data_IF_033821624627
#
_entry.id   IF_033821624627
#
_cell.length_a   1.000
_cell.length_b   1.000
_cell.length_c   1.000
_cell.angle_alpha   90.00
_cell.angle_beta   90.00
_cell.angle_gamma   90.00
#
_symmetry.space_group_name_H-M   'P 1'
#
loop_
_entity.id
_entity.type
_entity.pdbx_description
1 polymer ?
#
# COMPACT_ATOMS: atom_id res chain seq x y z
N UNK A 1 -14.59 -60.11 -65.02
CA UNK A 1 -15.06 -59.25 -64.27
C UNK A 1 -16.27 -60.40 -64.35
N UNK A 2 -17.16 -60.34 -63.13
CA UNK A 2 -17.69 -59.19 -61.96
C UNK A 2 -17.76 -59.39 -60.46
N UNK A 3 -17.90 -58.49 -59.80
CA UNK A 3 -18.32 -58.23 -57.72
C UNK A 3 -18.28 -59.51 -57.24
N UNK A 4 -17.22 -58.82 -56.16
CA UNK A 4 -18.15 -58.58 -54.67
C UNK A 4 -18.30 -60.15 -53.80
N UNK A 5 -17.54 -59.59 -52.88
CA UNK A 5 -17.65 -60.58 -51.45
C UNK A 5 -16.76 -60.59 -50.07
N UNK A 6 -16.55 -59.88 -49.66
CA UNK A 6 -16.28 -60.51 -48.08
C UNK A 6 -15.85 -61.28 -47.34
N UNK A 7 -15.06 -61.53 -45.87
CA UNK A 7 -14.56 -61.55 -44.94
C UNK A 7 -13.41 -61.09 -44.26
N UNK A 8 -12.89 -61.35 -43.02
CA UNK A 8 -13.55 -61.38 -41.42
C UNK A 8 -12.99 -60.52 -40.51
N UNK A 9 -13.50 -60.81 -39.51
CA UNK A 9 -12.95 -60.07 -38.43
C UNK A 9 -11.88 -60.85 -37.12
N UNK A 10 -10.74 -60.58 -36.64
CA UNK A 10 -10.31 -61.26 -35.73
C UNK A 10 -9.39 -60.12 -34.50
N UNK A 11 -10.02 -60.26 -33.56
CA UNK A 11 -9.35 -59.65 -32.24
C UNK A 11 -7.98 -59.97 -31.77
N UNK A 12 -7.52 -58.78 -31.31
CA UNK A 12 -5.42 -59.21 -30.64
C UNK A 12 -5.57 -58.32 -29.81
N UNK A 13 -5.87 -58.08 -28.35
CA UNK A 13 -4.86 -57.43 -27.47
C UNK A 13 -3.12 -57.72 -27.54
N UNK A 14 -2.48 -57.78 -27.09
CA UNK A 14 -2.01 -56.46 -25.99
C UNK A 14 -0.95 -56.14 -26.13
N UNK A 15 -0.07 -55.04 -24.83
CA UNK A 15 0.70 -54.61 -24.61
C UNK A 15 1.85 -53.98 -24.61
N UNK A 16 1.54 -52.72 -24.68
CA UNK A 16 2.53 -51.33 -24.57
C UNK A 16 4.22 -51.52 -24.99
N UNK A 17 4.54 -50.67 -25.90
CA UNK A 17 5.93 -50.35 -25.69
C UNK A 17 5.93 -48.56 -25.69
N UNK A 18 6.46 -47.81 -24.94
CA UNK A 18 6.56 -46.56 -24.35
C UNK A 18 7.06 -45.87 -25.73
N UNK A 19 6.04 -44.50 -25.77
CA UNK A 19 6.55 -43.26 -26.92
C UNK A 19 6.17 -42.02 -26.32
N UNK A 20 7.55 -41.24 -26.22
CA UNK A 20 7.65 -40.33 -25.51
C UNK A 20 7.05 -39.14 -26.07
N UNK A 21 6.46 -38.25 -24.49
CA UNK A 21 5.44 -37.36 -24.93
C UNK A 21 6.37 -36.03 -24.96
N UNK A 22 6.81 -35.35 -26.09
CA UNK A 22 7.60 -34.05 -26.06
C UNK A 22 6.82 -32.81 -24.88
N UNK A 23 7.50 -32.55 -24.14
CA UNK A 23 6.78 -31.40 -23.54
C UNK A 23 6.24 -30.35 -23.98
N UNK A 24 5.22 -30.51 -24.52
CA UNK A 24 4.55 -28.93 -24.77
C UNK A 24 4.94 -27.74 -23.46
N UNK A 25 5.46 -27.34 -23.65
CA UNK A 25 6.14 -26.00 -23.37
C UNK A 25 4.80 -25.06 -23.35
N UNK A 26 3.79 -24.89 -22.26
CA UNK A 26 2.94 -23.95 -22.66
C UNK A 26 3.31 -22.30 -22.81
N UNK A 27 3.41 -21.64 -23.51
CA UNK A 27 3.80 -20.81 -24.41
C UNK A 27 3.35 -19.46 -22.98
N UNK A 28 3.27 -18.65 -22.32
CA UNK A 28 2.62 -17.90 -21.23
C UNK A 28 2.63 -16.24 -22.12
N UNK A 29 1.51 -16.25 -22.48
CA UNK A 29 0.65 -14.98 -23.14
C UNK A 29 1.56 -14.08 -22.66
N UNK A 30 2.52 -12.70 -23.46
CA UNK A 30 2.79 -12.03 -22.68
C UNK A 30 2.21 -10.88 -21.79
N UNK A 31 2.59 -11.35 -20.51
CA UNK A 31 1.56 -10.51 -19.28
C UNK A 31 2.01 -9.30 -19.61
N UNK A 32 0.64 -8.55 -19.75
CA UNK A 32 0.29 -6.88 -19.67
C UNK A 32 1.00 -5.74 -18.80
N UNK A 33 1.19 -7.02 -17.47
CA UNK A 33 2.01 -5.91 -16.44
C UNK A 33 3.02 -7.17 -16.30
N UNK A 34 4.13 -5.83 -15.89
CA UNK A 34 5.59 -6.58 -15.11
C UNK A 34 5.14 -7.11 -13.58
N UNK A 35 5.36 -8.51 -13.04
CA UNK A 35 5.14 -8.62 -11.63
C UNK A 35 6.74 -9.32 -11.45
N UNK A 36 7.41 -9.05 -12.31
CA UNK A 36 9.03 -9.92 -11.88
C UNK A 36 9.93 -9.14 -10.36
N UNK A 37 9.26 -7.44 -10.27
CA UNK A 37 9.54 -6.78 -9.37
C UNK A 37 9.01 -5.41 -9.07
N UNK A 38 8.97 -4.57 -7.68
CA UNK A 38 7.95 -3.78 -7.72
C UNK A 38 8.65 -2.77 -8.53
N UNK A 39 10.02 -2.53 -8.81
CA UNK A 39 10.30 -1.79 -10.02
C UNK A 39 9.68 -2.16 -11.29
N UNK A 40 9.47 -3.06 -11.91
CA UNK A 40 9.45 -3.35 -13.15
C UNK A 40 7.28 -3.24 -13.00
N UNK A 41 7.07 -3.88 -12.45
CA UNK A 41 5.22 -3.22 -11.99
C UNK A 41 5.23 -2.26 -12.38
N UNK A 42 6.18 -0.59 -11.47
CA UNK A 42 5.82 0.21 -11.79
C UNK A 42 5.82 1.21 -12.84
N UNK A 43 7.12 0.43 -13.20
CA UNK A 43 7.50 1.01 -14.62
C UNK A 43 6.27 0.34 -15.78
N UNK A 44 5.95 -0.88 -16.14
CA UNK A 44 4.72 -1.08 -16.89
C UNK A 44 3.91 -0.57 -16.49
N UNK A 45 3.37 -0.13 -15.36
CA UNK A 45 2.29 0.49 -15.22
C UNK A 45 1.88 1.94 -16.02
N UNK A 46 3.18 2.70 -15.87
CA UNK A 46 3.16 4.04 -16.13
C UNK A 46 3.71 4.01 -17.60
N UNK A 47 3.90 2.69 -18.41
CA UNK A 47 4.53 2.79 -19.79
C UNK A 47 3.54 4.08 -20.02
N UNK A 48 4.40 4.16 -21.65
CA UNK A 48 5.95 4.60 -22.06
C UNK A 48 6.74 4.89 -21.14
N UNK A 49 6.15 6.01 -19.86
CA UNK A 49 6.82 7.16 -19.44
C UNK A 49 7.93 6.00 -18.26
N UNK A 50 9.39 6.72 -18.61
CA UNK A 50 10.25 5.56 -17.95
C UNK A 50 9.70 6.29 -15.99
N UNK A 51 10.46 5.63 -15.13
CA UNK A 51 10.10 5.97 -14.01
C UNK A 51 11.00 7.08 -13.40
N UNK A 52 12.12 7.04 -13.92
CA UNK A 52 13.67 8.42 -13.56
C UNK A 52 12.78 9.79 -14.25
N UNK A 53 11.86 9.68 -15.34
CA UNK A 53 11.21 11.07 -15.96
C UNK A 53 10.05 10.86 -15.02
N UNK A 54 8.99 10.42 -14.51
CA UNK A 54 7.99 9.94 -13.74
C UNK A 54 8.44 10.95 -12.56
N UNK A 55 9.40 10.83 -11.71
CA UNK A 55 9.67 11.76 -10.57
C UNK A 55 10.75 12.08 -10.82
N UNK A 56 11.22 12.66 -11.60
CA UNK A 56 11.96 13.90 -11.75
C UNK A 56 10.52 14.98 -12.13
N UNK A 57 9.82 15.13 -13.29
CA UNK A 57 9.05 15.52 -13.67
C UNK A 57 7.48 16.00 -13.46
N UNK A 58 7.04 14.73 -13.02
CA UNK A 58 5.79 14.55 -12.34
C UNK A 58 5.07 14.25 -11.04
N UNK A 59 5.93 13.45 -10.50
CA UNK A 59 5.57 13.14 -9.03
C UNK A 59 5.93 14.70 -8.00
N UNK A 60 4.43 15.14 -7.47
CA UNK A 60 4.44 15.77 -6.54
C UNK A 60 4.59 17.12 -7.10
N UNK A 61 4.63 17.14 -8.68
CA UNK A 61 4.66 18.44 -9.26
C UNK A 61 3.42 18.77 -10.15
N UNK A 62 3.42 18.03 -11.25
CA UNK A 62 2.30 17.78 -11.99
C UNK A 62 1.20 16.96 -12.49
N UNK A 63 0.14 16.61 -13.18
CA UNK A 63 -0.24 15.78 -13.62
C UNK A 63 -0.03 15.20 -14.38
N UNK A 64 -0.22 14.17 -14.94
CA UNK A 64 0.52 12.68 -15.72
C UNK A 64 -1.08 12.26 -16.39
N UNK A 65 -0.99 12.58 -17.90
CA UNK A 65 -1.63 11.49 -18.51
C UNK A 65 -1.37 10.51 -19.59
N UNK A 66 -1.59 9.46 -19.36
CA UNK A 66 -1.34 8.65 -20.11
C UNK A 66 -2.36 7.23 -20.64
N UNK A 67 -2.69 8.06 -21.97
CA UNK A 67 -3.72 7.69 -23.19
C UNK A 67 -3.31 6.78 -23.64
N UNK A 68 -4.06 5.53 -24.04
CA UNK A 68 -3.27 4.27 -24.58
C UNK A 68 -4.78 3.58 -25.55
N UNK A 69 -4.27 2.86 -26.69
CA UNK A 69 -5.07 2.15 -27.40
C UNK A 69 -4.72 0.91 -27.83
N UNK A 70 -4.40 0.12 -26.44
CA UNK A 70 -3.87 -1.39 -26.43
C UNK A 70 -5.30 -2.22 -25.86
N UNK A 71 -6.27 -2.72 -26.59
CA UNK A 71 -6.67 -3.85 -26.43
C UNK A 71 -6.88 -4.78 -25.45
N UNK A 72 -5.91 -5.24 -25.23
CA UNK A 72 -4.67 -5.97 -24.15
C UNK A 72 -4.88 -5.63 -22.65
N UNK A 73 -4.51 -4.63 -22.65
CA UNK A 73 -4.31 -3.53 -21.47
C UNK A 73 -5.75 -3.30 -21.17
N UNK A 74 -6.41 -2.42 -22.34
CA UNK A 74 -7.94 -2.63 -22.01
C UNK A 74 -8.88 -3.42 -21.27
N UNK A 75 -8.75 -4.63 -21.85
CA UNK A 75 -8.73 -6.38 -21.02
C UNK A 75 -8.19 -6.31 -19.91
N UNK A 76 -7.39 -6.21 -19.96
CA UNK A 76 -6.61 -6.38 -18.02
C UNK A 76 -7.37 -5.42 -17.37
N UNK A 77 -7.42 -4.17 -17.49
CA UNK A 77 -7.37 -2.64 -16.77
C UNK A 77 -9.02 -3.55 -16.53
N UNK A 78 -9.85 -3.38 -17.20
CA UNK A 78 -11.39 -4.37 -17.36
C UNK A 78 -11.66 -5.14 -16.03
N UNK A 79 -10.45 -6.48 -16.29
CA UNK A 79 -10.37 -7.53 -15.07
C UNK A 79 -10.61 -7.71 -13.69
N UNK A 80 -9.67 -6.06 -13.28
CA UNK A 80 -9.50 -5.56 -11.95
C UNK A 80 -10.71 -5.50 -11.17
N UNK A 81 -11.61 -4.66 -11.70
CA UNK A 81 -12.54 -4.85 -11.36
C UNK A 81 -13.90 -4.35 -12.29
N UNK A 82 -14.96 -4.96 -12.23
CA UNK A 82 -16.40 -5.25 -12.84
C UNK A 82 -17.49 -4.34 -12.15
N UNK A 83 -18.31 -3.94 -13.05
CA UNK A 83 -19.45 -3.28 -12.11
C UNK A 83 -20.82 -4.55 -12.08
N UNK A 84 -20.24 -5.67 -12.45
CA UNK A 84 -21.08 -6.98 -12.25
C UNK A 84 -20.55 -8.13 -11.22
N UNK A 85 -19.26 -7.77 -10.89
CA UNK A 85 -18.46 -8.16 -9.14
C UNK A 85 -19.50 -7.97 -8.03
N UNK A 86 -20.07 -6.64 -8.36
CA UNK A 86 -20.87 -6.09 -6.76
C UNK A 86 -22.18 -7.39 -6.63
N UNK A 87 -22.72 -7.75 -7.61
CA UNK A 87 -23.69 -9.05 -7.13
C UNK A 87 -22.74 -9.72 -6.40
N UNK A 88 -21.97 -10.88 -6.79
CA UNK A 88 -21.17 -11.27 -5.40
C UNK A 88 -20.98 -10.74 -4.39
N UNK A 89 -20.09 -9.80 -4.17
CA UNK A 89 -19.75 -9.01 -3.41
C UNK A 89 -20.65 -8.75 -1.88
N UNK A 90 -21.60 -8.28 -2.30
CA UNK A 90 -22.66 -8.04 -1.70
C UNK A 90 -23.28 -9.04 -0.72
N UNK A 91 -22.91 -9.96 -1.57
CA UNK A 91 -23.10 -11.80 -0.79
C UNK A 91 -22.70 -11.86 0.23
N UNK A 92 -21.48 -11.54 0.02
CA UNK A 92 -19.97 -11.82 1.12
C UNK A 92 -20.18 -10.78 2.57
N UNK A 93 -21.51 -10.12 2.67
CA UNK A 93 -21.63 -9.10 3.68
C UNK A 93 -21.17 -7.87 3.92
N UNK A 94 -21.54 -6.83 2.48
CA UNK A 94 -20.81 -5.64 2.84
C UNK A 94 -21.81 -4.35 3.35
N UNK A 95 -21.18 -3.49 4.44
CA UNK A 95 -21.75 -2.33 4.63
C UNK A 95 -21.98 -0.72 4.24
N UNK A 96 -22.96 -0.05 4.40
CA UNK A 96 -22.57 1.06 3.50
C UNK A 96 -21.48 2.38 5.00
N UNK A 97 -21.04 2.87 4.08
CA UNK A 97 -20.15 3.57 4.87
C UNK A 97 -18.63 2.94 5.08
N UNK A 98 -18.47 1.88 5.70
CA UNK A 98 -17.50 0.69 5.69
C UNK A 98 -16.94 0.64 4.44
N UNK A 99 -17.50 -0.35 3.27
CA UNK A 99 -17.21 -1.08 2.58
C UNK A 99 -17.99 -0.20 0.88
N UNK A 100 -19.00 0.11 1.04
CA UNK A 100 -19.71 1.22 -0.01
C UNK A 100 -20.08 2.56 0.55
N UNK A 101 -20.09 3.65 -0.12
CA UNK A 101 -20.76 4.49 -0.15
C UNK A 101 -21.46 5.06 -1.26
N UNK A 102 -22.65 5.35 -1.42
CA UNK A 102 -23.61 5.99 -2.70
C UNK A 102 -23.52 7.50 -2.95
N UNK A 103 -23.48 8.04 -3.79
CA UNK A 103 -23.06 9.44 -3.46
C UNK A 103 -23.77 10.17 -4.62
N UNK A 104 -24.04 11.18 -4.94
CA UNK A 104 -24.39 12.06 -6.00
C UNK A 104 -24.28 13.69 -6.19
N UNK A 105 -23.39 14.42 -7.02
CA UNK A 105 -23.42 15.52 -7.15
C UNK A 105 -24.71 16.29 -7.53
N UNK A 106 -25.12 17.34 -6.38
CA UNK A 106 -26.22 18.10 -7.06
C UNK A 106 -25.70 19.95 -6.35
N UNK A 107 -26.20 20.38 -7.23
CA UNK A 107 -25.54 21.71 -6.89
C UNK A 107 -24.46 21.89 -6.45
N UNK A 108 -23.24 21.25 -6.83
CA UNK A 108 -22.02 21.51 -6.17
C UNK A 108 -21.51 21.32 -4.89
N UNK A 109 -22.66 19.91 -4.03
CA UNK A 109 -22.42 19.35 -3.18
C UNK A 109 -22.81 18.01 -3.32
N UNK A 110 -21.82 17.38 -2.65
CA UNK A 110 -21.88 16.05 -2.61
C UNK A 110 -22.85 15.69 -1.66
N UNK A 111 -23.87 14.98 -2.07
CA UNK A 111 -25.48 14.00 -1.58
C UNK A 111 -24.74 12.60 -0.88
N UNK A 112 -24.62 12.75 0.01
CA UNK A 112 -24.95 11.03 0.41
C UNK A 112 -26.00 10.45 0.59
N UNK A 113 -26.18 9.09 -0.12
CA UNK A 113 -27.38 8.53 -0.18
C UNK A 113 -27.29 6.78 0.33
N UNK A 114 -26.38 6.56 1.37
CA UNK A 114 -26.33 5.51 2.13
C UNK A 114 -27.62 4.77 3.07
N UNK A 115 -27.52 3.55 3.31
CA UNK A 115 -28.67 3.28 3.87
C UNK A 115 -27.73 2.83 5.52
N UNK A 116 -28.54 2.63 6.55
CA UNK A 116 -27.78 2.09 7.66
C UNK A 116 -27.96 0.41 7.31
N UNK A 117 -26.51 0.18 8.16
CA UNK A 117 -26.45 -1.56 7.75
C UNK A 117 -25.75 -2.10 6.21
N UNK A 118 -26.33 -3.24 6.43
CA UNK A 118 -25.61 -4.31 5.37
C UNK A 118 -26.34 -3.75 4.03
N UNK A 119 -25.35 -4.01 2.99
CA UNK A 119 -25.48 -3.50 1.31
C UNK A 119 -26.77 -4.63 0.62
N UNK A 120 -27.30 -4.34 0.13
CA UNK A 120 -28.53 -4.79 -0.62
C UNK A 120 -28.25 -4.61 -2.06
N UNK A 121 -27.63 -5.55 -2.49
CA UNK A 121 -27.22 -5.40 -4.01
C UNK A 121 -28.53 -5.02 -5.03
N UNK A 122 -29.88 -5.23 -4.86
CA UNK A 122 -31.38 -4.57 -5.76
C UNK A 122 -31.42 -3.14 -5.21
N UNK A 123 -30.67 -2.95 -4.44
CA UNK A 123 -31.45 -1.11 -3.55
C UNK A 123 -30.03 -0.67 -4.13
N UNK A 124 -28.67 -1.17 -4.62
CA UNK A 124 -27.60 -0.20 -4.53
C UNK A 124 -27.80 -0.24 -6.58
N UNK A 125 -28.35 -1.22 -6.95
CA UNK A 125 -29.11 -1.13 -8.52
C UNK A 125 -30.16 0.09 -8.76
N UNK A 126 -31.04 0.04 -7.58
CA UNK A 126 -32.23 0.81 -8.04
C UNK A 126 -31.73 2.31 -7.46
N UNK A 127 -30.70 2.11 -6.88
CA UNK A 127 -30.31 3.82 -7.05
C UNK A 127 -29.34 3.72 -7.77
N UNK A 128 -28.35 3.15 -8.34
CA UNK A 128 -27.52 3.61 -9.90
C UNK A 128 -28.46 3.72 -10.79
N UNK A 129 -29.49 3.03 -11.05
CA UNK A 129 -29.91 3.24 -12.72
C UNK A 129 -31.48 4.65 -12.01
N UNK A 130 -31.80 4.48 -11.08
CA UNK A 130 -33.37 5.47 -10.75
C UNK A 130 -32.73 6.91 -10.61
N UNK A 131 -31.62 6.76 -9.31
CA UNK A 131 -31.27 8.04 -9.08
C UNK A 131 -29.99 8.32 -9.54
N UNK A 132 -29.77 7.99 -10.50
CA UNK A 132 -28.11 7.98 -11.05
C UNK A 132 -26.52 8.56 -10.09
N UNK A 133 -26.89 7.34 -9.09
CA UNK A 133 -26.04 7.42 -7.98
C UNK A 133 -24.77 6.72 -8.61
N UNK A 134 -23.70 7.31 -8.12
CA UNK A 134 -22.31 6.86 -8.25
C UNK A 134 -21.76 5.80 -6.94
N UNK A 135 -21.39 4.55 -7.18
CA UNK A 135 -21.21 4.05 -6.36
C UNK A 135 -19.31 3.82 -5.98
N UNK A 136 -19.59 4.21 -4.83
CA UNK A 136 -17.75 4.19 -3.98
C UNK A 136 -17.68 2.86 -3.56
N UNK A 137 -16.38 2.42 -4.04
CA UNK A 137 -16.18 0.58 -3.64
C UNK A 137 -15.20 0.92 -2.64
N UNK A 138 -14.65 0.90 -1.33
CA UNK A 138 -13.22 0.82 -0.39
C UNK A 138 -12.92 -0.11 -0.65
N UNK A 139 -11.46 -0.46 -0.86
CA UNK A 139 -10.41 -1.15 -0.40
C UNK A 139 -11.19 -2.36 -0.56
N UNK A 140 -11.19 -2.23 -2.22
CA UNK A 140 -11.44 -3.62 -3.14
C UNK A 140 -9.70 -4.76 -3.31
N UNK A 141 -8.71 -4.23 -3.15
CA UNK A 141 -7.76 -5.63 -2.68
C UNK A 141 -8.35 -6.52 -1.75
N UNK A 142 -8.99 -6.19 -0.44
CA UNK A 142 -9.47 -7.41 -0.26
C UNK A 142 -9.99 -8.27 -0.44
N UNK A 143 -10.74 -8.10 -1.82
CA UNK A 143 -11.49 -9.24 -2.40
C UNK A 143 -10.88 -9.35 -3.77
N UNK A 144 -10.32 -8.44 -4.42
CA UNK A 144 -10.10 -8.79 -5.68
C UNK A 144 -8.57 -9.43 -6.01
N UNK A 145 -7.80 -10.12 -6.02
CA UNK A 145 -6.30 -10.73 -5.92
C UNK A 145 -5.73 -9.63 -6.83
N UNK A 146 -6.00 -9.65 -8.18
CA UNK A 146 -5.23 -8.96 -9.26
C UNK A 146 -4.42 -7.41 -8.17
N UNK A 147 -5.63 -6.90 -7.81
CA UNK A 147 -5.52 -5.51 -7.17
C UNK A 147 -4.48 -5.87 -6.10
N UNK A 148 -4.48 -7.15 -5.21
CA UNK A 148 -3.83 -6.86 -3.82
C UNK A 148 -2.26 -7.27 -4.66
N UNK A 149 -1.76 -7.62 -5.51
CA UNK A 149 -0.87 -8.06 -6.38
C UNK A 149 -0.19 -6.78 -6.47
N UNK A 150 -1.12 -6.14 -7.51
CA UNK A 150 -0.86 -4.94 -7.58
C UNK A 150 -0.08 -3.83 -6.11
N UNK A 151 -1.24 -3.85 -5.60
CA UNK A 151 -0.96 -2.68 -4.52
C UNK A 151 -0.26 -3.05 -3.44
N UNK A 152 0.57 -4.52 -3.29
CA UNK A 152 1.23 -4.84 -2.20
C UNK A 152 2.76 -4.83 -3.05
N UNK A 153 2.78 -4.61 -4.40
CA UNK A 153 4.23 -4.50 -4.56
C UNK A 153 4.60 -2.88 -5.03
N UNK A 154 3.22 -1.65 -5.47
CA UNK A 154 3.50 -0.69 -4.98
C UNK A 154 3.64 -0.40 -3.54
N UNK A 155 3.68 -0.86 -2.40
CA UNK A 155 4.01 -0.63 -0.97
C UNK A 155 5.76 -0.61 -1.06
N UNK A 156 5.69 -2.45 -1.70
CA UNK A 156 7.12 -2.28 -1.60
C UNK A 156 7.96 -1.16 -2.18
N UNK A 157 7.39 -0.47 -3.45
CA UNK A 157 8.06 0.35 -4.70
C UNK A 157 8.25 1.52 -3.95
N UNK A 158 7.19 2.16 -3.16
CA UNK A 158 6.99 3.44 -2.51
C UNK A 158 7.59 3.70 -0.94
N UNK A 159 7.74 2.15 -0.35
CA UNK A 159 7.52 2.37 1.08
C UNK A 159 6.41 3.44 1.90
N UNK A 160 5.47 3.14 1.17
CA UNK A 160 4.11 3.66 2.08
C UNK A 160 2.99 3.01 1.53
N UNK A 161 1.86 3.02 2.42
CA UNK A 161 1.11 1.79 2.59
C UNK A 161 -0.01 2.65 1.07
N UNK A 162 -0.34 1.15 0.39
CA UNK A 162 -1.31 1.61 -0.78
C UNK A 162 -2.68 1.60 -0.75
N UNK A 163 -3.55 2.15 -0.40
CA UNK A 163 -4.95 1.99 -0.97
C UNK A 163 -5.79 2.15 -1.97
N UNK A 164 -6.91 1.91 -2.25
CA UNK A 164 -7.76 1.80 -3.37
C UNK A 164 -8.90 2.10 -3.32
N UNK A 165 -9.78 2.70 -4.02
CA UNK A 165 -11.07 3.12 -4.63
C UNK A 165 -11.52 2.69 -5.57
N UNK A 166 -12.54 2.15 -5.85
CA UNK A 166 -13.75 2.05 -6.77
C UNK A 166 -14.45 2.99 -7.37
N UNK A 167 -14.80 3.61 -8.48
CA UNK A 167 -15.91 4.38 -8.49
C UNK A 167 -16.55 3.95 -9.93
N UNK A 168 -18.47 4.21 -9.89
CA UNK A 168 -18.95 3.41 -10.85
C UNK A 168 -19.60 4.81 -10.77
N UNK A 169 -19.67 5.12 -11.95
CA UNK A 169 -20.90 6.09 -12.54
C UNK A 169 -21.69 5.95 -13.47
N UNK A 170 -22.82 6.12 -13.14
CA UNK A 170 -24.09 6.15 -14.04
C UNK A 170 -23.59 7.05 -15.61
N UNK A 171 -24.32 6.54 -16.63
CA UNK A 171 -24.68 7.96 -17.71
C UNK A 171 -25.03 9.12 -17.19
N UNK A 172 -24.37 9.63 -18.00
CA UNK A 172 -25.30 11.54 -17.30
C UNK A 172 -24.99 12.04 -16.39
N UNK A 173 -24.20 11.59 -15.44
CA UNK A 173 -24.15 11.96 -14.19
C UNK A 173 -22.80 12.56 -13.65
N UNK A 174 -22.60 13.04 -12.62
CA UNK A 174 -21.45 13.06 -11.25
C UNK A 174 -21.80 12.87 -10.46
N UNK A 175 -20.83 12.08 -9.76
CA UNK A 175 -20.94 11.80 -8.35
C UNK A 175 -20.50 12.84 -7.06
N UNK A 176 -19.40 13.29 -7.34
CA UNK A 176 -18.69 13.90 -6.28
C UNK A 176 -18.68 15.66 -7.27
N UNK A 177 -18.69 16.86 -6.10
CA UNK A 177 -18.17 18.00 -6.92
C UNK A 177 -16.96 17.91 -6.68
N UNK A 178 -15.97 19.28 -7.35
CA UNK A 178 -15.14 19.39 -7.53
C UNK A 178 -14.30 19.34 -6.10
N UNK A 179 -13.32 18.69 -5.88
CA UNK A 179 -12.63 18.82 -4.78
C UNK A 179 -10.85 18.15 -5.18
N UNK A 180 -9.97 18.49 -3.86
CA UNK A 180 -8.70 18.05 -4.16
C UNK A 180 -8.50 16.75 -2.40
N UNK A 181 -7.98 16.01 -2.94
CA UNK A 181 -6.98 14.70 -1.77
C UNK A 181 -6.44 14.89 -1.16
N UNK A 182 -5.37 14.40 -0.47
CA UNK A 182 -4.60 14.37 0.74
C UNK A 182 -3.44 13.44 0.47
N UNK A 183 -3.30 12.53 -0.63
CA UNK A 183 -2.86 11.39 -1.47
C UNK A 183 -2.43 11.61 -2.82
N UNK A 184 -1.09 10.81 -2.93
CA UNK A 184 -1.15 11.12 -4.30
C UNK A 184 -1.77 9.78 -5.01
N UNK A 185 -1.97 9.86 -6.38
CA UNK A 185 -3.05 9.08 -6.57
C UNK A 185 -3.00 8.43 -8.48
N UNK A 186 -2.98 7.40 -8.57
CA UNK A 186 -3.03 6.58 -9.96
C UNK A 186 -4.18 6.07 -10.49
N UNK A 187 -5.28 6.49 -11.54
CA UNK A 187 -6.89 6.43 -11.69
C UNK A 187 -6.15 5.50 -13.19
N UNK A 188 -6.87 4.70 -12.95
CA UNK A 188 -6.81 3.37 -14.14
C UNK A 188 -8.22 3.08 -14.49
N UNK A 189 -8.38 3.70 -15.81
CA UNK A 189 -9.62 3.59 -16.26
C UNK A 189 -10.16 2.37 -17.08
N UNK A 190 -11.13 1.51 -16.17
CA UNK A 190 -11.74 0.27 -16.02
C UNK A 190 -12.96 -0.21 -17.19
N UNK A 191 -14.10 0.67 -17.33
CA UNK A 191 -14.93 0.21 -17.91
C UNK A 191 -15.95 1.75 -18.42
N UNK A 192 -16.10 1.19 -19.78
CA UNK A 192 -16.49 2.88 -20.16
C UNK A 192 -15.43 4.34 -20.57
N UNK A 193 -16.33 5.34 -20.28
CA UNK A 193 -15.62 6.58 -20.68
C UNK A 193 -16.07 7.69 -19.47
N UNK A 194 -15.07 8.19 -19.04
CA UNK A 194 -15.48 9.31 -18.17
C UNK A 194 -14.38 10.80 -18.51
N UNK A 195 -15.18 11.94 -18.69
CA UNK A 195 -15.06 13.39 -18.98
C UNK A 195 -14.44 13.30 -17.47
N UNK A 196 -13.23 14.00 -17.73
CA UNK A 196 -12.14 14.65 -16.41
C UNK A 196 -12.00 16.36 -17.12
N UNK A 197 -11.79 17.08 -15.44
CA UNK A 197 -11.27 18.28 -15.54
C UNK A 197 -10.80 18.68 -14.41
N UNK A 198 -9.03 18.81 -14.42
CA UNK A 198 -8.17 18.96 -13.72
C UNK A 198 -7.89 20.46 -13.46
N UNK A 199 -7.71 21.07 -12.31
CA UNK A 199 -7.30 22.30 -11.98
C UNK A 199 -6.38 22.85 -11.26
N UNK A 200 -5.58 24.08 -11.04
CA UNK A 200 -4.70 24.36 -9.91
C UNK A 200 -4.82 24.01 -8.65
N UNK A 201 -4.56 23.59 -8.01
CA UNK A 201 -4.26 23.83 -6.67
C UNK A 201 -4.23 24.69 -5.83
N UNK A 202 -5.80 25.18 -5.22
CA UNK A 202 -5.59 25.87 -4.56
C UNK A 202 -4.80 25.86 -2.75
N UNK A 203 -4.62 24.59 -2.24
CA UNK A 203 -3.25 24.14 -1.59
C UNK A 203 -2.33 23.12 -2.07
N UNK A 204 -1.00 23.50 -2.38
CA UNK A 204 -0.45 22.77 -3.04
C UNK A 204 0.20 22.02 -2.05
N UNK A 205 0.57 20.26 -2.82
CA UNK A 205 0.24 19.44 -1.57
C UNK A 205 -0.23 19.46 -0.47
N UNK A 206 -1.48 19.53 -0.55
CA UNK A 206 -2.67 19.47 0.36
C UNK A 206 -2.48 18.24 1.22
N UNK A 207 -2.42 18.28 2.60
CA UNK A 207 -2.81 17.24 3.50
C UNK A 207 -3.69 17.07 4.08
N UNK A 208 -4.80 17.31 3.79
CA UNK A 208 -5.97 17.32 4.06
C UNK A 208 -6.91 17.22 2.79
N UNK A 209 -8.23 16.20 2.97
CA UNK A 209 -9.07 16.61 2.09
C UNK A 209 -10.00 18.11 1.78
N UNK A 210 -10.44 18.54 0.72
CA UNK A 210 -11.57 19.35 0.48
C UNK A 210 -12.30 19.74 -0.60
N UNK A 211 -13.55 19.87 -0.43
CA UNK A 211 -14.50 20.42 -1.12
C UNK A 211 -14.34 21.92 -2.11
N UNK A 212 -14.18 22.09 -3.12
CA UNK A 212 -13.82 23.46 -3.57
C UNK A 212 -15.33 24.16 -4.52
N UNK A 213 -16.06 25.43 -4.29
CA UNK A 213 -16.49 25.66 -4.98
C UNK A 213 -16.46 25.92 -6.57
N UNK A 214 -17.11 26.21 -7.49
CA UNK A 214 -16.57 26.08 -8.58
C UNK A 214 -16.66 27.07 -9.13
N UNK A 215 -17.08 28.46 -8.50
CA UNK A 215 -16.67 29.61 -8.50
C UNK A 215 -15.54 30.02 -8.27
N UNK A 216 -14.61 29.68 -7.47
CA UNK A 216 -13.44 29.60 -6.76
C UNK A 216 -12.16 28.92 -7.49
N UNK A 217 -12.24 27.56 -9.04
CA UNK A 217 -10.81 26.52 -9.23
C UNK A 217 -10.75 27.56 -10.28
N UNK A 218 -11.48 28.10 -10.92
CA UNK A 218 -11.18 29.13 -12.31
C UNK A 218 -11.20 27.98 -13.18
N UNK A 219 -10.70 28.29 -14.72
CA UNK A 219 -10.45 27.40 -15.91
C UNK A 219 -10.12 26.07 -15.72
N UNK A 220 -10.04 24.72 -16.60
CA UNK A 220 -9.40 24.09 -15.88
C UNK A 220 -8.13 24.03 -16.64
N UNK A 221 -6.97 23.53 -16.32
CA UNK A 221 -5.68 23.49 -16.44
C UNK A 221 -5.72 22.16 -17.59
N UNK A 222 -6.55 20.92 -17.51
CA UNK A 222 -6.74 19.95 -18.72
C UNK A 222 -8.05 19.57 -18.21
N UNK A 223 -8.75 19.38 -19.61
CA UNK A 223 -9.97 18.68 -20.21
C UNK A 223 -9.51 17.32 -20.95
N UNK A 224 -10.06 16.24 -20.34
CA UNK A 224 -9.98 14.90 -20.95
C UNK A 224 -10.92 14.18 -21.09
N UNK A 225 -11.34 13.15 -22.15
CA UNK A 225 -11.89 11.85 -21.91
C UNK A 225 -11.27 10.58 -21.60
N UNK A 226 -10.63 9.67 -20.21
CA UNK A 226 -10.22 8.50 -20.38
C UNK A 226 -11.28 7.79 -20.77
N UNK A 227 -10.41 6.43 -21.03
CA UNK A 227 -11.25 5.02 -21.58
C UNK A 227 -10.20 3.68 -21.09
N UNK A 228 -11.09 2.61 -21.42
CA UNK A 228 -10.40 1.34 -20.88
C UNK A 228 -8.89 1.19 -21.08
N UNK A 229 -7.84 1.41 -20.00
CA UNK A 229 -6.64 0.54 -20.09
C UNK A 229 -5.65 2.31 -20.06
N UNK A 230 -6.53 3.56 -19.91
CA UNK A 230 -5.88 4.88 -19.74
C UNK A 230 -5.20 4.90 -18.24
N UNK A 231 -4.52 5.93 -18.20
CA UNK A 231 -3.74 5.41 -16.79
C UNK A 231 -3.58 7.26 -16.99
N UNK A 232 -4.25 7.79 -15.74
CA UNK A 232 -3.90 9.45 -14.90
C UNK A 232 -3.37 9.48 -13.71
N UNK A 233 -2.28 10.45 -13.44
CA UNK A 233 -2.04 10.62 -12.17
C UNK A 233 -2.13 12.23 -11.86
N UNK A 234 -2.33 12.34 -11.09
CA UNK A 234 -1.81 13.78 -10.21
C UNK A 234 -1.86 14.05 -8.63
N UNK A 235 -1.11 14.72 -8.36
CA UNK A 235 -0.23 15.15 -7.15
C UNK A 235 -1.58 15.56 -6.07
N UNK A 236 -1.17 15.15 -4.47
CA UNK A 236 -2.54 16.44 -3.48
C UNK A 236 -2.64 17.14 -3.58
N UNK A 237 -4.07 17.69 -3.49
CA UNK A 237 -4.27 18.74 -3.52
C UNK A 237 -4.63 19.68 -4.84
N UNK A 238 -4.14 18.65 -6.24
CA UNK A 238 -5.10 18.86 -7.58
C UNK A 238 -6.15 18.90 -7.12
N UNK A 239 -7.38 19.87 -7.55
CA UNK A 239 -8.57 19.98 -7.63
C UNK A 239 -9.20 19.11 -9.18
N UNK A 240 -10.32 18.56 -8.70
CA UNK A 240 -10.54 17.88 -9.90
C UNK A 240 -12.17 17.78 -9.59
N UNK A 241 -12.43 16.91 -11.07
CA UNK A 241 -13.95 16.49 -11.39
C UNK A 241 -14.04 15.76 -12.63
N UNK A 242 -15.20 15.18 -11.70
CA UNK A 242 -15.44 14.18 -13.22
C UNK A 242 -17.06 13.43 -13.48
N UNK A 243 -17.53 13.85 -14.81
CA UNK A 243 -18.59 13.14 -14.95
C UNK A 243 -18.54 11.79 -16.28
N UNK A 244 -19.67 11.16 -15.81
CA UNK A 244 -19.91 10.40 -17.11
C UNK A 244 -20.61 10.63 -18.27
N UNK A 245 -19.90 10.89 -20.09
CA UNK A 245 -21.09 11.54 -20.58
C UNK A 245 -22.29 10.97 -21.61
N UNK A 246 -23.41 11.66 -21.58
CA UNK A 246 -24.35 11.18 -22.67
C UNK A 246 -23.81 10.48 -23.39
N UNK A 247 -24.73 9.01 -23.17
CA UNK A 247 -24.76 7.89 -24.82
C UNK A 247 -23.85 6.97 -23.98
N UNK A 248 -22.56 7.10 -22.76
CA UNK A 248 -22.27 6.10 -22.32
C UNK A 248 -22.97 5.77 -20.86
N UNK A 249 -23.24 3.91 -21.19
CA UNK A 249 -24.10 3.30 -20.22
C UNK A 249 -23.51 3.76 -18.78
N UNK A 250 -22.22 3.40 -18.57
CA UNK A 250 -21.55 3.97 -17.00
C UNK A 250 -20.17 3.91 -17.32
N UNK A 251 -19.41 4.83 -16.15
CA UNK A 251 -18.12 4.35 -16.25
C UNK A 251 -17.40 3.32 -14.64
N UNK A 252 -16.86 3.07 -15.05
CA UNK A 252 -15.84 2.41 -13.86
C UNK A 252 -14.43 2.76 -13.71
N UNK A 253 -14.07 3.26 -12.79
CA UNK A 253 -12.46 3.27 -12.63
C UNK A 253 -11.92 2.82 -11.14
N UNK A 254 -10.70 2.77 -11.12
CA UNK A 254 -9.90 2.39 -9.57
C UNK A 254 -9.23 3.36 -9.51
N UNK A 255 -9.15 4.30 -8.26
CA UNK A 255 -8.13 4.98 -7.91
C UNK A 255 -6.75 4.47 -6.61
N UNK A 256 -6.13 4.31 -7.35
CA UNK A 256 -4.98 3.76 -6.53
C UNK A 256 -4.07 4.91 -5.64
N UNK A 257 -3.83 4.78 -4.40
CA UNK A 257 -3.69 6.02 -3.38
C UNK A 257 -2.79 5.65 -2.82
N UNK A 258 -1.84 6.87 -2.17
CA UNK A 258 -0.37 6.55 -1.51
C UNK A 258 -0.30 7.95 -0.91
N UNK A 259 1.18 7.74 -0.42
CA UNK A 259 1.79 9.06 0.82
C UNK A 259 1.06 9.82 1.35
N UNK A 260 -0.03 9.38 2.11
CA UNK A 260 -1.06 9.74 3.03
C UNK A 260 -0.31 10.28 4.36
N UNK A 261 0.25 11.42 4.50
CA UNK A 261 0.65 11.71 5.93
C UNK A 261 2.56 11.05 5.65
N UNK A 262 3.01 11.28 4.75
CA UNK A 262 4.53 11.24 4.32
C UNK A 262 5.25 12.06 3.77
N UNK A 263 5.34 13.16 4.57
CA UNK A 263 5.57 14.06 4.41
C UNK A 263 6.90 14.54 5.26
N UNK A 264 7.74 15.43 5.00
CA UNK A 264 9.29 15.66 5.29
C UNK A 264 8.66 16.18 6.75
N UNK A 265 7.69 16.70 7.07
CA UNK A 265 6.99 17.01 8.09
C UNK A 265 6.66 16.27 9.29
N UNK A 266 5.95 15.41 8.82
CA UNK A 266 5.75 13.96 9.25
C UNK A 266 6.81 13.27 9.59
N UNK A 267 7.57 13.27 8.97
CA UNK A 267 9.22 12.67 9.09
C UNK A 267 9.72 13.60 10.17
N UNK A 268 10.00 14.29 10.59
CA UNK A 268 10.41 15.24 11.15
C UNK A 268 9.62 15.13 12.52
N UNK A 269 8.32 15.36 12.89
CA UNK A 269 7.93 14.76 13.63
C UNK A 269 8.12 13.14 14.68
N UNK A 270 8.09 12.36 13.63
CA UNK A 270 8.68 11.04 13.77
C UNK A 270 9.92 11.08 15.28
N UNK A 271 10.78 11.82 14.12
CA UNK A 271 11.94 11.61 14.65
C UNK A 271 12.54 12.25 15.30
N UNK A 272 12.09 13.63 15.56
CA UNK A 272 12.38 14.61 16.92
C UNK A 272 12.31 14.16 18.33
N UNK A 273 11.21 13.64 18.75
CA UNK A 273 10.93 13.16 19.62
C UNK A 273 11.93 12.38 20.45
N UNK A 274 12.66 10.85 19.71
CA UNK A 274 13.53 10.14 19.63
C UNK A 274 15.20 10.94 19.57
N UNK A 275 15.52 11.39 18.93
CA UNK A 275 16.33 12.75 18.96
C UNK A 275 16.57 13.23 20.39
N UNK A 276 15.50 14.13 20.46
CA UNK A 276 15.81 14.85 22.05
C UNK A 276 15.51 13.79 23.17
N UNK A 277 14.58 12.61 23.20
CA UNK A 277 14.87 12.08 24.76
C UNK A 277 16.69 11.37 24.31
N UNK A 278 17.09 11.43 23.45
CA UNK A 278 18.37 10.29 23.28
C UNK A 278 19.61 11.32 23.87
N UNK A 279 19.19 12.93 23.35
CA UNK A 279 19.86 14.22 24.11
C UNK A 279 19.64 14.21 25.27
N UNK A 280 18.55 14.31 25.59
CA UNK A 280 18.02 14.32 27.05
C UNK A 280 18.68 13.32 28.09
N UNK A 281 19.49 12.15 27.67
CA UNK A 281 20.33 11.79 28.05
C UNK A 281 21.90 11.76 28.68
N UNK A 282 22.54 12.49 27.51
CA UNK A 282 23.16 13.51 27.52
C UNK A 282 23.93 14.55 28.38
N UNK A 283 22.64 15.85 27.67
CA UNK A 283 22.71 17.42 28.25
C UNK A 283 21.73 17.68 29.13
N UNK A 284 22.22 17.86 30.46
CA UNK A 284 20.94 18.82 31.14
C UNK A 284 20.07 19.85 31.06
N UNK A 285 20.63 20.22 29.74
CA UNK A 285 19.93 21.62 29.19
C UNK A 285 18.52 21.46 28.59
N UNK A 286 18.34 20.24 28.10
CA UNK A 286 16.67 19.12 27.91
C UNK A 286 16.23 19.12 29.24
N UNK A 287 16.58 18.74 30.13
CA UNK A 287 16.33 18.03 31.52
C UNK A 287 15.69 18.90 32.68
N UNK A 288 16.78 20.26 32.24
CA UNK A 288 16.01 21.11 32.99
C UNK A 288 14.55 21.93 32.85
N UNK A 289 14.14 22.06 33.82
CA UNK A 289 12.40 22.74 34.02
C UNK A 289 12.14 24.10 33.01
N UNK A 290 11.13 24.17 32.35
CA UNK A 290 10.78 25.54 31.74
C UNK A 290 10.28 26.57 32.92
N UNK A 291 10.16 27.56 32.88
CA UNK A 291 10.20 28.67 33.96
C UNK A 291 8.80 28.68 34.05
N UNK A 292 8.68 28.65 35.52
CA UNK A 292 7.25 28.70 36.06
C UNK A 292 6.36 29.98 35.63
N UNK A 293 5.23 29.40 35.83
CA UNK A 293 4.19 30.09 35.03
C UNK A 293 4.16 30.38 33.31
N UNK A 294 5.31 29.17 32.64
CA UNK A 294 5.35 29.95 31.31
C UNK A 294 4.13 29.63 30.54
N UNK A 295 3.49 28.16 30.51
CA UNK A 295 2.27 28.26 30.25
C UNK A 295 1.15 28.86 30.51
N UNK A 296 0.91 30.16 31.03
CA UNK A 296 0.23 31.14 31.43
C UNK A 296 0.36 32.13 31.04
N UNK A 297 1.56 32.88 30.52
CA UNK A 297 1.69 33.62 29.71
C UNK A 297 1.23 33.75 28.57
N UNK A 298 0.75 35.28 27.85
CA UNK A 298 0.22 35.09 26.68
C UNK A 298 1.22 35.67 25.49
N UNK A 299 2.71 36.02 25.97
CA UNK A 299 3.91 35.80 25.30
C UNK A 299 4.50 35.10 25.61
N UNK A 300 5.32 34.21 24.73
CA UNK A 300 6.93 33.42 24.51
C UNK A 300 7.73 33.84 23.84
N UNK A 301 8.04 35.19 23.78
CA UNK A 301 8.98 35.67 23.40
C UNK A 301 10.32 35.30 23.68
N UNK A 302 10.53 35.50 25.03
CA UNK A 302 12.05 34.99 25.85
C UNK A 302 12.02 33.58 25.56
N UNK A 303 11.09 32.78 25.63
CA UNK A 303 11.21 31.06 25.55
C UNK A 303 12.06 31.09 23.70
N UNK A 304 11.59 31.83 22.68
CA UNK A 304 11.64 31.55 21.24
C UNK A 304 13.37 31.17 21.31
N UNK A 305 13.76 32.15 21.67
CA UNK A 305 15.24 32.25 21.94
C UNK A 305 15.69 30.66 22.30
N UNK A 306 15.73 30.18 23.69
CA UNK A 306 15.60 29.04 24.21
C UNK A 306 15.05 27.64 23.46
N UNK A 307 14.43 27.60 22.75
CA UNK A 307 13.91 27.13 22.13
C UNK A 307 14.60 27.03 20.47
N UNK A 308 15.19 28.39 20.05
CA UNK A 308 15.74 28.63 18.68
C UNK A 308 17.36 27.42 18.81
N UNK A 309 18.09 28.05 20.23
CA UNK A 309 19.11 27.61 20.39
C UNK A 309 19.30 25.94 20.75
N UNK A 310 17.84 25.38 21.26
CA UNK A 310 17.60 23.61 21.47
C UNK A 310 17.71 22.91 20.05
N UNK A 311 16.99 24.06 19.02
CA UNK A 311 16.56 23.39 17.43
C UNK A 311 18.14 23.23 16.92
N UNK A 312 19.19 24.46 17.12
CA UNK A 312 20.13 24.43 16.32
C UNK A 312 20.86 23.00 17.28
N UNK A 313 21.34 23.08 18.29
CA UNK A 313 21.58 22.29 18.86
C UNK A 313 21.64 21.05 18.43
N UNK A 314 20.24 20.62 17.98
CA UNK A 314 19.77 19.17 17.89
C UNK A 314 19.82 18.99 16.08
N UNK A 315 20.01 19.97 15.66
CA UNK A 315 20.60 20.07 14.16
C UNK A 315 21.87 19.46 14.40
N UNK A 316 22.95 20.52 15.14
CA UNK A 316 24.35 20.39 14.42
C UNK A 316 24.52 18.62 15.69
N UNK A 317 23.91 18.11 16.11
CA UNK A 317 24.17 16.69 16.65
C UNK A 317 23.64 16.19 16.02
N UNK A 318 22.83 16.06 15.14
CA UNK A 318 22.01 15.18 13.74
C UNK A 318 23.13 15.07 12.70
N UNK A 319 24.07 16.46 12.11
CA UNK A 319 24.96 16.03 11.31
C UNK A 319 26.12 15.40 12.13
N UNK A 320 26.67 15.51 13.55
CA UNK A 320 27.81 14.77 13.78
C UNK A 320 27.21 13.64 14.08
N UNK A 321 26.59 12.77 14.34
CA UNK A 321 26.24 11.40 14.55
C UNK A 321 25.58 10.81 13.72
N UNK A 322 24.43 11.18 13.02
CA UNK A 322 23.98 10.77 12.32
C UNK A 322 23.03 9.95 11.98
N UNK A 323 22.79 9.79 13.58
CA UNK A 323 21.58 8.65 13.98
C UNK A 323 20.34 9.52 14.01
N UNK A 324 19.25 9.22 13.22
CA UNK A 324 18.15 9.82 12.83
C UNK A 324 17.33 8.52 13.33
N UNK A 325 16.35 7.99 14.56
CA UNK A 325 15.67 6.99 14.50
C UNK A 325 14.32 7.20 14.13
N UNK A 326 13.51 6.86 12.97
CA UNK A 326 12.27 6.88 13.15
C UNK A 326 11.38 5.83 12.90
N UNK A 327 10.71 6.01 14.49
CA UNK A 327 9.86 3.95 14.86
C UNK A 327 8.59 4.07 14.68
N UNK A 328 8.04 5.20 14.73
CA UNK A 328 6.10 5.64 14.78
C UNK A 328 5.64 5.04 12.91
N UNK A 329 6.23 5.82 12.13
CA UNK A 329 6.10 5.92 11.07
C UNK A 329 6.25 4.32 10.00
N UNK A 330 7.61 3.84 10.70
CA UNK A 330 8.45 2.65 10.31
C UNK A 330 7.62 1.23 10.37
N UNK A 331 6.94 1.75 11.65
CA UNK A 331 6.08 0.81 12.86
C UNK A 331 4.19 0.75 11.68
N UNK A 332 3.91 1.61 11.75
CA UNK A 332 2.77 2.02 11.00
C UNK A 332 2.69 0.92 10.03
N UNK A 333 3.20 1.78 9.06
CA UNK A 333 4.08 1.68 7.43
C UNK A 333 3.50 -0.42 7.59
N UNK A 334 4.70 -0.84 8.71
CA UNK A 334 4.47 -2.53 8.42
C UNK A 334 3.76 -2.99 9.01
N UNK A 335 2.60 -2.73 9.89
CA UNK A 335 1.79 -2.87 10.54
C UNK A 335 0.31 -2.94 9.84
N UNK A 336 0.38 -2.27 8.99
CA UNK A 336 -1.05 -1.66 8.05
C UNK A 336 -0.82 -2.00 6.80
N UNK A 337 -0.08 -2.51 6.21
CA UNK A 337 0.43 -2.52 5.01
C UNK A 337 -0.29 -4.20 4.75
N UNK A 338 -0.71 -4.64 3.10
CA UNK A 338 -0.51 -5.54 3.09
C UNK A 338 0.44 -6.91 2.77
N UNK A 339 0.24 -8.07 3.06
CA UNK A 339 0.89 -9.20 3.26
C UNK A 339 1.37 -9.67 2.26
N UNK A 340 2.64 -10.12 1.47
CA UNK A 340 3.32 -10.56 0.73
C UNK A 340 2.02 -11.38 -0.48
N UNK A 341 1.79 -10.97 -1.82
CA UNK A 341 1.04 -11.89 -2.47
C UNK A 341 1.55 -13.43 -3.30
N UNK A 342 1.69 -14.64 -3.12
CA UNK A 342 1.98 -15.17 -3.08
C UNK A 342 1.31 -16.46 -3.99
N UNK A 343 0.32 -16.58 -4.19
CA UNK A 343 -0.53 -16.76 -5.39
C UNK A 343 -1.93 -17.73 -4.85
N UNK A 344 -2.47 -18.44 -5.47
CA UNK A 344 -3.56 -18.83 -5.31
C UNK A 344 -3.30 -19.98 -3.73
N UNK A 345 -2.57 -20.45 -4.05
CA UNK A 345 -2.31 -21.37 -2.79
C UNK A 345 -1.38 -20.82 -1.06
N UNK A 346 -2.30 -19.52 -1.05
CA UNK A 346 -1.72 -18.96 0.29
C UNK A 346 -2.17 -20.04 1.67
N UNK A 347 -1.50 -20.71 1.83
CA UNK A 347 -1.27 -20.89 3.02
C UNK A 347 -0.19 -20.65 3.66
N UNK A 348 -0.46 -20.69 4.76
CA UNK A 348 0.08 -19.36 5.90
C UNK A 348 2.02 -20.06 5.59
N UNK A 349 2.65 -19.10 5.81
CA UNK A 349 4.28 -19.16 5.52
C UNK A 349 4.42 -19.85 6.35
N UNK A 350 5.04 -20.65 6.10
CA UNK A 350 5.75 -21.76 6.88
C UNK A 350 7.07 -22.05 6.44
N UNK A 351 7.96 -22.11 7.81
CA UNK A 351 9.27 -22.20 6.95
C UNK A 351 9.80 -23.36 6.61
N UNK A 352 10.07 -23.45 5.27
CA UNK A 352 10.66 -24.26 4.85
C UNK A 352 12.08 -24.53 4.43
N UNK A 353 12.47 -25.94 4.21
CA UNK A 353 14.11 -26.43 3.53
C UNK A 353 14.62 -26.33 5.20
N UNK A 354 16.05 -25.89 4.80
CA UNK A 354 16.83 -26.54 5.85
C UNK A 354 17.11 -25.72 7.12
N UNK A 355 17.23 -26.49 8.34
CA UNK A 355 17.27 -25.81 9.32
C UNK A 355 18.74 -24.92 9.48
N UNK A 356 18.73 -24.10 9.49
CA UNK A 356 20.17 -23.28 9.73
C UNK A 356 21.45 -23.65 10.24
N UNK A 357 22.51 -23.73 10.53
CA UNK A 357 23.30 -23.79 10.78
C UNK A 357 24.52 -23.24 10.76
N UNK A 358 25.80 -22.76 11.82
CA UNK A 358 26.82 -22.08 11.75
C UNK A 358 27.14 -22.02 10.46
N UNK A 359 27.48 -23.64 10.03
CA UNK A 359 28.33 -23.52 8.22
C UNK A 359 27.20 -23.70 7.02
N UNK A 360 26.32 -22.75 7.35
CA UNK A 360 24.95 -22.12 5.95
C UNK A 360 25.31 -20.97 5.63
N UNK A 361 25.06 -21.17 4.47
CA UNK A 361 24.77 -20.20 4.14
C UNK A 361 23.40 -19.32 4.04
N UNK A 362 23.11 -18.21 4.60
CA UNK A 362 21.91 -17.75 4.46
C UNK A 362 21.60 -16.34 3.39
N UNK A 363 20.31 -16.30 2.81
CA UNK A 363 19.43 -15.14 2.54
C UNK A 363 18.37 -14.23 2.75
N UNK A 364 18.08 -13.20 2.66
CA UNK A 364 16.98 -12.62 3.19
C UNK A 364 16.11 -12.74 2.30
N UNK A 365 14.86 -13.29 2.38
CA UNK A 365 13.75 -13.09 1.70
C UNK A 365 12.79 -11.94 2.21
N UNK A 366 12.01 -11.38 1.61
CA UNK A 366 10.61 -10.48 1.70
C UNK A 366 11.58 -9.05 2.63
N UNK A 367 12.82 -8.83 1.76
CA UNK A 367 13.34 -8.18 2.33
C UNK A 367 12.57 -6.44 2.21
N UNK A 368 11.62 -6.30 1.46
CA UNK A 368 10.91 -5.15 1.21
C UNK A 368 9.55 -5.38 2.40
N UNK A 369 9.65 -6.31 2.88
CA UNK A 369 8.36 -6.74 3.95
C UNK A 369 9.01 -6.70 5.30
N UNK A 370 9.95 -6.18 5.77
CA UNK A 370 11.00 -6.38 7.30
C UNK A 370 11.66 -5.09 7.62
N UNK A 371 11.44 -4.68 8.60
CA UNK A 371 12.09 -3.53 9.12
C UNK A 371 12.63 -3.51 10.64
N UNK A 372 13.64 -2.63 10.30
CA UNK A 372 14.34 -2.85 11.80
C UNK A 372 14.50 -1.68 12.18
N UNK A 373 14.20 -1.53 13.50
CA UNK A 373 13.43 -0.64 14.39
C UNK A 373 14.53 -0.70 15.93
N UNK A 374 15.10 0.56 16.20
CA UNK A 374 15.74 0.10 17.50
C UNK A 374 14.91 1.41 18.47
N UNK A 375 14.48 0.39 19.59
CA UNK A 375 13.39 1.32 20.50
C UNK A 375 13.83 0.49 21.71
N UNK A 376 13.17 1.62 22.54
CA UNK A 376 13.16 1.07 24.26
C UNK A 376 12.15 -0.14 24.63
N UNK A 377 13.32 -1.23 25.38
CA UNK A 377 12.56 -2.47 25.65
C UNK A 377 11.02 -2.15 26.48
N UNK A 378 10.43 -2.81 25.72
CA UNK A 378 9.00 -2.28 26.35
C UNK A 378 8.11 -3.26 27.18
N UNK A 379 9.14 -4.49 27.31
CA UNK A 379 8.62 -5.41 28.50
C UNK A 379 9.05 -5.24 30.26
N UNK A 380 10.13 -4.27 30.21
CA UNK A 380 11.05 -4.16 31.06
C UNK A 380 10.52 -2.80 31.92
N UNK A 381 9.83 -2.47 33.01
CA UNK A 381 9.50 -1.34 33.65
C UNK A 381 10.44 -1.03 34.83
N UNK A 382 11.80 -1.81 34.88
CA UNK A 382 12.64 -1.40 35.74
C UNK A 382 13.63 -0.11 35.19
N UNK A 383 14.07 0.50 36.34
CA UNK A 383 15.16 2.12 35.79
C UNK A 383 15.55 2.50 34.96
N UNK A 384 15.98 1.42 34.47
CA UNK A 384 16.95 1.83 32.80
C UNK A 384 16.61 0.87 32.09
N UNK A 385 15.73 1.38 30.71
CA UNK A 385 15.31 1.15 29.86
C UNK A 385 16.25 1.04 28.61
N UNK A 386 16.73 -0.61 28.50
CA UNK A 386 17.77 -0.89 27.73
C UNK A 386 17.12 -0.99 26.47
N UNK A 387 17.96 -0.21 25.22
CA UNK A 387 17.61 0.02 24.25
C UNK A 387 17.57 -2.02 23.52
N UNK A 388 16.67 -1.93 22.41
CA UNK A 388 16.33 -3.01 21.84
C UNK A 388 16.36 -3.23 20.06
N UNK A 389 17.02 -4.11 19.85
CA UNK A 389 16.91 -3.73 18.52
C UNK A 389 15.72 -4.90 17.67
N UNK A 390 14.16 -4.55 17.62
CA UNK A 390 13.41 -5.10 16.83
C UNK A 390 13.40 -5.38 15.56
N UNK A 391 12.73 -6.56 14.87
CA UNK A 391 12.77 -6.93 13.45
C UNK A 391 11.22 -6.95 13.15
N UNK A 392 10.54 -6.37 13.19
CA UNK A 392 8.97 -6.37 12.02
C UNK A 392 8.75 -6.76 10.83
N UNK A 393 7.54 -7.53 10.74
CA UNK A 393 7.33 -7.94 9.28
C UNK A 393 5.97 -8.39 8.79
N UNK A 394 5.52 -7.99 8.02
CA UNK A 394 4.26 -7.68 7.14
C UNK A 394 3.74 -9.47 6.23
N UNK A 395 4.56 -10.12 6.75
CA UNK A 395 4.10 -11.82 6.26
C UNK A 395 3.17 -12.14 6.89
N UNK A 396 2.31 -11.91 8.12
CA UNK A 396 1.36 -12.18 8.66
C UNK A 396 0.46 -11.28 8.89
N UNK A 397 0.06 -10.50 8.07
CA UNK A 397 -0.97 -9.04 8.26
C UNK A 397 -1.68 -9.74 7.29
N UNK A 398 -3.04 -9.13 7.70
CA UNK A 398 -4.70 -9.73 7.03
C UNK A 398 -5.04 -8.59 6.16
N UNK A 399 -4.81 -9.38 4.97
CA UNK A 399 -5.62 -8.57 3.56
C UNK A 399 -6.93 -8.14 3.90
N UNK A 400 -7.81 -8.82 4.59
CA UNK A 400 -9.30 -8.93 4.76
C UNK A 400 -9.26 -7.66 5.62
N UNK A 401 -8.58 -6.42 6.17
CA UNK A 401 -8.87 -5.70 7.05
C UNK A 401 -7.76 -4.46 6.53
N UNK A 402 -7.82 -4.83 5.57
CA UNK A 402 -5.86 -3.38 4.64
C UNK A 402 -6.87 -2.10 5.04
N UNK A 403 -6.51 -0.97 5.01
CA UNK A 403 -6.73 -0.10 4.79
C UNK A 403 -8.31 0.21 5.59
N UNK A 404 -8.85 -0.39 6.48
CA UNK A 404 -9.87 -0.12 7.00
C UNK A 404 -10.07 0.22 8.41
N UNK A 405 -8.69 0.51 9.25
CA UNK A 405 -8.52 0.78 10.16
C UNK A 405 -8.84 -0.06 11.44
N UNK A 406 -8.71 0.14 12.51
CA UNK A 406 -9.23 -0.31 13.83
C UNK A 406 -11.23 -0.43 13.89
N UNK A 407 -11.32 -1.14 13.98
CA UNK A 407 -13.28 -1.23 14.19
C UNK A 407 -13.66 -0.10 15.39
N UNK A 408 -12.92 0.37 16.12
CA UNK A 408 -13.15 1.33 17.19
C UNK A 408 -13.09 2.98 17.38
N UNK A 409 -12.69 3.49 16.13
CA UNK A 409 -12.81 5.27 15.85
C UNK A 409 -13.49 5.68 15.55
N UNK A 410 -15.09 5.33 15.80
CA UNK A 410 -16.09 6.26 15.89
C UNK A 410 -17.34 5.75 16.67
N UNK A 411 -16.64 5.01 17.70
CA UNK A 411 -17.54 4.33 18.87
C UNK A 411 -16.49 4.44 20.36
N UNK A 412 -16.30 5.20 21.03
CA UNK A 412 -15.43 5.58 22.46
C UNK A 412 -15.88 4.45 23.21
N UNK A 413 -15.77 3.35 23.18
CA UNK A 413 -16.02 2.35 24.00
C UNK A 413 -14.56 1.81 24.15
N UNK A 414 -14.12 1.97 25.30
CA UNK A 414 -12.81 1.72 25.68
C UNK A 414 -12.41 -0.29 25.84
N UNK A 415 -13.36 -1.13 25.48
CA UNK A 415 -13.73 -2.44 25.84
C UNK A 415 -13.51 -3.12 24.42
N UNK A 416 -12.40 -3.09 23.81
CA UNK A 416 -12.11 -3.77 22.63
C UNK A 416 -11.58 -3.95 21.64
N UNK A 417 -9.80 -2.94 22.09
CA UNK A 417 -8.91 -3.01 21.63
C UNK A 417 -8.12 -4.08 21.46
N UNK A 418 -8.04 -5.46 20.89
CA UNK A 418 -7.27 -6.01 20.50
C UNK A 418 -6.25 -5.72 19.41
N UNK A 419 -5.29 -4.92 20.06
CA UNK A 419 -3.94 -3.95 19.64
C UNK A 419 -3.17 -5.25 19.24
N UNK A 420 -3.23 -4.92 17.52
CA UNK A 420 -2.93 -5.93 16.98
C UNK A 420 -1.61 -5.75 17.04
N UNK A 421 -0.97 -7.03 18.04
CA UNK A 421 0.52 -7.41 18.57
C UNK A 421 1.54 -7.05 17.71
N UNK A 422 2.41 -6.29 17.35
CA UNK A 422 3.43 -6.44 15.97
C UNK A 422 3.90 -7.70 16.16
N UNK A 423 4.26 -8.41 15.03
CA UNK A 423 4.53 -9.79 14.64
C UNK A 423 5.90 -9.26 14.47
N UNK A 424 7.00 -9.19 15.55
CA UNK A 424 8.67 -8.87 15.25
C UNK A 424 9.31 -9.42 16.12
N UNK A 425 10.42 -9.82 16.04
CA UNK A 425 11.89 -10.72 16.88
C UNK A 425 12.17 -9.41 17.39
N UNK A 426 12.65 -9.97 18.64
CA UNK A 426 13.51 -8.82 19.62
C UNK A 426 15.07 -9.83 19.60
N UNK A 427 16.08 -8.70 19.67
CA UNK A 427 17.41 -8.79 19.73
C UNK A 427 18.07 -7.64 20.78
N UNK A 428 19.10 -8.32 21.68
CA UNK A 428 19.84 -7.21 22.36
C UNK A 428 20.44 -6.09 21.31
N UNK A 429 20.73 -5.07 21.53
CA UNK A 429 21.27 -3.80 20.53
C UNK A 429 23.00 -4.80 19.51
N UNK A 430 23.76 -5.09 20.56
CA UNK A 430 24.72 -6.18 20.07
C UNK A 430 24.27 -6.52 18.68
N UNK A 431 23.44 -7.00 18.48
CA UNK A 431 22.75 -7.57 16.96
C UNK A 431 22.53 -6.67 15.82
N UNK A 432 22.66 -5.37 16.21
CA UNK A 432 22.22 -4.49 15.40
C UNK A 432 23.17 -4.65 14.14
N UNK A 433 24.53 -5.40 13.96
CA UNK A 433 25.19 -4.61 13.01
C UNK A 433 25.57 -6.28 12.21
N UNK A 434 25.09 -7.64 12.65
CA UNK A 434 24.92 -8.65 12.21
C UNK A 434 23.13 -8.78 11.12
N UNK A 435 22.31 -7.78 11.67
CA UNK A 435 21.03 -7.86 11.41
C UNK A 435 21.61 -7.00 10.35
N UNK A 436 22.11 -5.56 10.22
CA UNK A 436 22.57 -5.25 9.06
C UNK A 436 23.36 -5.84 7.99
N UNK A 437 23.74 -6.51 8.41
CA UNK A 437 24.83 -7.20 7.45
C UNK A 437 24.01 -8.43 6.40
N UNK A 438 22.81 -9.15 7.14
CA UNK A 438 21.96 -9.60 6.39
C UNK A 438 21.15 -8.71 5.53
N UNK A 439 20.96 -7.64 5.69
CA UNK A 439 20.00 -6.85 4.69
C UNK A 439 20.50 -6.35 4.13
N UNK A 440 22.08 -6.01 3.50
CA UNK A 440 22.90 -5.50 2.98
C UNK A 440 23.58 -6.64 1.78
N UNK A 441 23.67 -7.92 2.49
CA UNK A 441 24.49 -9.40 2.02
C UNK A 441 23.21 -9.54 0.69
N UNK A 442 23.64 -10.05 -0.22
CA UNK A 442 23.10 -11.11 -1.07
C UNK A 442 22.66 -12.57 -0.96
N UNK A 443 23.79 -12.94 0.04
CA UNK A 443 24.04 -14.58 0.72
C UNK A 443 25.05 -13.99 1.89
N UNK A 444 24.73 -14.87 3.39
CA UNK A 444 25.70 -14.48 4.09
C UNK A 444 26.06 -15.91 4.78
N UNK A 445 28.01 -16.14 4.76
CA UNK A 445 27.21 -17.10 6.15
C UNK A 445 27.33 -16.99 7.31
N UNK A 446 26.15 -17.80 8.23
CA UNK A 446 26.06 -17.90 9.76
C UNK A 446 27.45 -17.78 10.08
N UNK A 447 28.80 -18.12 10.05
CA UNK A 447 29.80 -18.26 10.59
C UNK A 447 29.90 -16.39 10.53
N UNK A 448 29.97 -15.85 9.78
CA UNK A 448 30.42 -14.51 9.16
C UNK A 448 29.62 -13.26 9.58
N UNK A 449 28.99 -13.46 10.63
CA UNK A 449 27.82 -13.23 11.31
C UNK A 449 28.57 -11.71 12.39
N UNK A 450 28.58 -10.76 12.23
CA UNK A 450 28.84 -10.31 13.20
C UNK A 450 28.49 -10.07 14.64
N UNK A 451 28.77 -11.23 15.37
CA UNK A 451 28.07 -11.60 16.68
C UNK A 451 29.39 -12.02 17.34
N UNK A 452 29.46 -12.74 18.79
CA UNK A 452 30.58 -12.36 19.69
C UNK A 452 30.83 -14.24 20.01
N UNK A 453 29.44 -14.74 19.93
CA UNK A 453 29.82 -16.35 20.16
C UNK A 453 28.80 -17.52 19.03
N UNK A 454 29.08 -18.59 18.27
CA UNK A 454 28.44 -19.53 17.70
C UNK A 454 27.04 -19.55 17.98
N UNK A 455 26.89 -19.93 18.88
CA UNK A 455 25.35 -19.50 19.59
C UNK A 455 24.80 -18.56 18.81
N UNK A 456 25.35 -17.19 19.33
CA UNK A 456 24.63 -15.99 19.12
C UNK A 456 24.28 -15.92 17.00
N UNK A 457 25.03 -16.23 16.66
CA UNK A 457 24.79 -16.05 15.40
C UNK A 457 23.47 -17.18 14.87
N UNK A 458 23.77 -18.76 15.75
CA UNK A 458 22.64 -19.43 15.19
C UNK A 458 21.84 -19.25 15.60
N UNK A 459 21.25 -18.74 16.53
CA UNK A 459 20.11 -17.95 17.46
C UNK A 459 19.31 -17.32 16.58
N UNK A 460 20.41 -16.57 16.10
CA UNK A 460 19.85 -15.37 15.25
C UNK A 460 18.97 -16.13 13.71
N UNK A 461 20.40 -16.69 13.14
CA UNK A 461 19.83 -17.34 11.56
C UNK A 461 18.55 -17.91 12.30
N UNK A 462 18.00 -18.76 12.99
CA UNK A 462 17.02 -19.25 13.50
C UNK A 462 15.81 -18.68 13.97
N UNK A 463 16.00 -17.48 14.15
CA UNK A 463 14.83 -16.79 14.61
C UNK A 463 14.13 -16.30 13.54
N UNK A 464 15.14 -15.61 12.65
CA UNK A 464 14.91 -15.01 11.60
C UNK A 464 14.06 -16.28 10.49
N UNK A 465 14.72 -17.33 10.52
CA UNK A 465 13.73 -18.60 9.87
C UNK A 465 12.64 -19.49 9.94
N UNK A 466 12.73 -18.69 11.30
CA UNK A 466 11.00 -19.37 12.08
C UNK A 466 10.13 -18.56 11.37
N UNK A 467 10.55 -17.11 11.49
CA UNK A 467 9.02 -16.04 10.85
C UNK A 467 9.65 -16.10 8.97
N UNK A 468 10.06 -17.50 8.82
CA UNK A 468 10.08 -17.38 6.83
C UNK A 468 10.99 -16.00 6.16
N UNK A 469 11.91 -15.56 6.88
CA UNK A 469 12.71 -14.41 6.58
C UNK A 469 13.61 -14.68 5.98
N UNK A 470 14.21 -15.47 6.18
CA UNK A 470 15.23 -16.10 5.81
C UNK A 470 15.23 -17.78 5.13
N UNK A 471 16.26 -17.88 3.59
CA UNK A 471 16.45 -19.28 3.06
C UNK A 471 17.76 -19.56 2.84
N UNK A 472 17.88 -20.99 3.33
CA UNK A 472 19.14 -21.99 3.67
C UNK A 472 19.57 -22.38 2.37
N UNK A 473 20.79 -22.08 1.82
CA UNK A 473 21.48 -23.07 0.72
C UNK A 473 22.95 -23.84 1.12
#
# INVERSE_FOLDING_TARGET
MPKKRGKHAEMGMEMQVQSKRAKVETDCSPSVMDFESPESLFASLISPIKPEVFFKEYWEEKPLLVQRNDPLLAAYYQSLFQLSDLKELCSQGLYYGRDINICRCVNGKKKVLNKEGKVNYAQLNKDFDQKKATMQFHQPQRFKEELWKIQEKLECYFGSLVGSNVYITPQGSQGLPPHYDDVEVFILQLEGEKHWRLYKPTVHLAREYNVEPEDRIGNPTHEFVLKPGDLLYFPRGTIHQADTPPGIPYSTHVTISTYQNNSWGDFLLDAIPGLVFSTAKEDVALRTSIPRKLLMQVDIADSTKKLSSILRMLADRLENTGELRSSDMRKDFIMNRLPPCLGCDSDSLTPGGKVPKLDSKIRLQFRDHAVITVEPDQENSDEIRKEMVYVYHSLKNRRETHMMGTEDDDTGSEEGAAQQTPHGLRFPLSYLDALKQIWSGSTVSVKELKLTSAEEKENLALALWTECLIEVF
#
